data_IF_232325972307
#
_entry.id   IF_232325972307
#
_cell.length_a   1.000
_cell.length_b   1.000
_cell.length_c   1.000
_cell.angle_alpha   90.00
_cell.angle_beta   90.00
_cell.angle_gamma   90.00
#
_symmetry.space_group_name_H-M   'P 1'
#
loop_
_entity.id
_entity.type
_entity.pdbx_description
1 polymer ?
#
# COMPACT_ATOMS: atom_id res chain seq x y z
N UNK A 1 -18.89 -8.03 -4.93
CA UNK A 1 -19.83 -9.05 -4.82
C UNK A 1 -20.23 -8.66 -3.91
N UNK A 2 -21.42 -8.50 -4.06
CA UNK A 2 -22.45 -8.72 -2.49
C UNK A 2 -23.39 -9.52 -2.56
N UNK A 3 -23.97 -10.45 -3.53
CA UNK A 3 -24.45 -11.65 -3.83
C UNK A 3 -24.38 -12.92 -3.11
N UNK A 4 -25.14 -13.48 -2.44
CA UNK A 4 -25.19 -14.81 -2.26
C UNK A 4 -25.25 -15.53 -3.93
N UNK A 5 -23.75 -16.44 -3.90
CA UNK A 5 -24.22 -17.30 -4.97
C UNK A 5 -24.69 -18.37 -4.54
N UNK A 6 -25.75 -19.25 -5.55
CA UNK A 6 -26.49 -20.35 -5.18
C UNK A 6 -25.67 -21.26 -6.11
N UNK A 7 -24.55 -22.20 -5.09
CA UNK A 7 -23.63 -22.84 -6.09
C UNK A 7 -24.47 -24.49 -5.76
N UNK A 8 -25.65 -24.76 -5.59
CA UNK A 8 -26.03 -26.44 -5.49
C UNK A 8 -25.90 -26.66 -6.68
N UNK A 9 -26.49 -25.73 -7.99
CA UNK A 9 -26.36 -26.66 -9.13
C UNK A 9 -25.36 -26.11 -9.84
N UNK A 10 -23.84 -26.48 -9.48
CA UNK A 10 -22.37 -26.40 -9.79
C UNK A 10 -21.67 -26.80 -9.44
N UNK A 11 -21.18 -27.61 -11.04
CA UNK A 11 -20.56 -28.88 -10.43
C UNK A 11 -18.96 -29.16 -11.32
N UNK A 12 -18.37 -29.86 -9.70
CA UNK A 12 -16.95 -29.81 -9.55
C UNK A 12 -16.60 -30.93 -9.40
N UNK A 13 -16.91 -32.43 -10.09
CA UNK A 13 -16.73 -33.69 -10.51
C UNK A 13 -14.88 -33.83 -11.20
N UNK A 14 -15.17 -32.68 -12.09
CA UNK A 14 -14.00 -32.69 -12.84
C UNK A 14 -12.92 -31.81 -12.30
N UNK A 15 -13.41 -30.83 -11.78
CA UNK A 15 -12.61 -29.54 -11.48
C UNK A 15 -11.61 -29.86 -9.98
N UNK A 16 -12.53 -30.41 -9.11
CA UNK A 16 -11.84 -31.26 -8.09
C UNK A 16 -10.80 -31.77 -7.43
N UNK A 17 -10.69 -32.53 -9.51
CA UNK A 17 -9.99 -33.91 -10.04
C UNK A 17 -8.95 -33.21 -10.19
N UNK A 18 -8.64 -32.38 -11.11
CA UNK A 18 -7.38 -31.65 -11.73
C UNK A 18 -6.55 -31.98 -11.48
N UNK A 19 -6.08 -31.77 -10.03
CA UNK A 19 -4.86 -31.64 -9.48
C UNK A 19 -4.19 -33.45 -9.07
N UNK A 20 -4.96 -34.02 -9.13
CA UNK A 20 -4.37 -35.27 -9.48
C UNK A 20 -4.21 -35.98 -10.66
N UNK A 21 -4.99 -35.24 -11.82
CA UNK A 21 -4.74 -35.36 -13.18
C UNK A 21 -3.26 -34.77 -13.93
N UNK A 22 -2.82 -33.45 -13.04
CA UNK A 22 -1.48 -32.58 -13.49
C UNK A 22 -0.36 -32.40 -12.33
N UNK A 23 -0.18 -33.64 -12.03
CA UNK A 23 0.78 -34.04 -10.92
C UNK A 23 1.96 -33.57 -11.25
N UNK A 24 2.81 -32.55 -10.52
CA UNK A 24 4.10 -31.59 -10.67
C UNK A 24 5.21 -33.05 -11.30
N UNK A 25 5.41 -33.48 -12.30
CA UNK A 25 6.37 -34.12 -12.91
C UNK A 25 6.67 -33.78 -14.40
N UNK A 26 7.62 -34.26 -14.72
CA UNK A 26 8.20 -33.53 -15.94
C UNK A 26 7.17 -33.46 -17.85
N UNK A 27 6.59 -34.35 -17.29
CA UNK A 27 5.96 -35.31 -18.50
C UNK A 27 4.80 -33.79 -18.58
N UNK A 28 4.04 -34.34 -17.48
CA UNK A 28 2.91 -33.02 -17.39
C UNK A 28 3.44 -31.70 -17.34
N UNK A 29 4.18 -31.15 -17.42
CA UNK A 29 5.02 -30.26 -17.09
C UNK A 29 5.10 -29.65 -19.31
N UNK A 30 5.38 -30.48 -19.89
CA UNK A 30 5.86 -30.48 -21.14
C UNK A 30 4.66 -30.74 -22.23
N UNK A 31 3.62 -31.27 -21.98
CA UNK A 31 2.54 -32.01 -22.73
C UNK A 31 1.44 -30.61 -22.50
N UNK A 32 0.76 -30.76 -24.07
CA UNK A 32 -0.59 -29.91 -24.35
C UNK A 32 -1.68 -30.14 -23.48
N UNK A 33 -2.04 -29.43 -22.89
CA UNK A 33 -3.25 -29.92 -21.93
C UNK A 33 -4.29 -30.37 -22.66
N UNK A 34 -4.57 -30.04 -24.41
CA UNK A 34 -5.63 -30.99 -25.22
C UNK A 34 -5.24 -32.50 -25.14
N UNK A 35 -3.45 -33.02 -25.06
CA UNK A 35 -3.46 -34.61 -24.67
C UNK A 35 -4.35 -35.33 -23.61
N UNK A 36 -4.53 -34.13 -22.79
CA UNK A 36 -5.70 -34.63 -21.38
C UNK A 36 -6.88 -34.53 -21.34
N UNK A 37 -8.04 -35.27 -21.64
CA UNK A 37 -9.41 -35.37 -21.91
C UNK A 37 -10.07 -34.93 -20.48
N UNK A 38 -9.36 -35.16 -19.45
CA UNK A 38 -9.65 -35.43 -18.33
C UNK A 38 -9.78 -33.67 -17.64
N UNK A 39 -8.74 -32.95 -17.69
CA UNK A 39 -8.23 -31.49 -18.04
C UNK A 39 -9.20 -31.05 -18.83
N UNK A 40 -9.52 -31.54 -19.94
CA UNK A 40 -10.45 -30.55 -21.01
C UNK A 40 -11.98 -30.52 -20.74
N UNK A 41 -12.27 -31.70 -19.91
CA UNK A 41 -13.36 -31.89 -19.04
C UNK A 41 -13.89 -30.88 -17.88
N UNK A 42 -12.19 -30.53 -17.30
CA UNK A 42 -12.69 -29.86 -16.01
C UNK A 42 -12.96 -28.20 -16.79
N UNK A 43 -11.90 -27.89 -17.86
CA UNK A 43 -12.77 -26.98 -18.29
C UNK A 43 -13.42 -26.28 -18.61
N UNK A 44 -14.34 -27.69 -19.09
CA UNK A 44 -16.13 -26.97 -20.04
C UNK A 44 -16.83 -26.72 -18.96
N UNK A 45 -16.39 -27.99 -18.10
CA UNK A 45 -16.97 -27.88 -16.75
C UNK A 45 -17.05 -25.97 -15.46
N UNK A 46 -15.87 -25.80 -15.59
CA UNK A 46 -15.11 -24.63 -15.54
C UNK A 46 -16.37 -22.95 -16.24
N UNK A 47 -16.11 -23.83 -17.00
CA UNK A 47 -17.32 -22.59 -18.27
C UNK A 47 -18.29 -22.92 -17.94
N UNK A 48 -18.91 -23.64 -17.86
CA UNK A 48 -20.20 -23.73 -17.46
C UNK A 48 -20.95 -23.09 -15.82
N UNK A 49 -19.78 -23.74 -15.47
CA UNK A 49 -20.17 -23.03 -13.86
C UNK A 49 -19.75 -20.98 -13.73
N UNK A 50 -18.96 -21.16 -14.81
CA UNK A 50 -18.81 -19.15 -14.92
C UNK A 50 -20.27 -18.75 -15.81
N UNK A 51 -20.62 -19.62 -16.63
CA UNK A 51 -21.84 -19.17 -17.25
C UNK A 51 -22.65 -19.41 -16.17
N UNK A 52 -23.41 -19.99 -15.45
CA UNK A 52 -24.14 -20.09 -13.92
C UNK A 52 -24.04 -18.84 -12.97
N UNK A 53 -22.30 -18.21 -12.63
CA UNK A 53 -22.06 -17.69 -11.95
C UNK A 53 -22.59 -16.22 -12.46
N UNK A 54 -22.33 -15.90 -14.09
CA UNK A 54 -22.54 -14.76 -14.69
C UNK A 54 -24.00 -14.49 -14.66
N UNK A 55 -24.61 -15.37 -14.73
CA UNK A 55 -26.43 -15.56 -14.91
C UNK A 55 -26.88 -14.87 -13.50
N UNK A 56 -26.74 -15.18 -12.12
CA UNK A 56 -26.38 -14.53 -11.14
C UNK A 56 -26.24 -13.52 -10.41
N UNK A 57 -25.28 -13.10 -11.12
CA UNK A 57 -24.68 -11.69 -11.08
C UNK A 57 -25.59 -10.29 -11.73
N UNK A 58 -25.09 -9.31 -11.27
CA UNK A 58 -25.79 -8.03 -11.78
C UNK A 58 -25.14 -7.34 -12.62
N UNK A 59 -25.50 -6.55 -13.78
CA UNK A 59 -24.80 -6.48 -15.28
C UNK A 59 -23.23 -5.48 -14.47
N UNK A 60 -22.79 -5.00 -13.73
CA UNK A 60 -21.83 -4.38 -13.36
C UNK A 60 -20.93 -5.47 -12.07
N UNK A 61 -21.08 -6.21 -11.31
CA UNK A 61 -20.54 -7.43 -11.34
C UNK A 61 -19.79 -8.35 -12.24
N UNK A 62 -20.97 -8.25 -13.26
CA UNK A 62 -20.50 -9.73 -14.20
C UNK A 62 -19.75 -8.81 -15.66
N UNK A 63 -20.07 -7.37 -15.64
CA UNK A 63 -19.04 -6.60 -16.51
C UNK A 63 -17.54 -6.79 -15.84
N UNK A 64 -17.63 -6.47 -14.91
CA UNK A 64 -15.99 -6.48 -13.63
C UNK A 64 -15.44 -8.18 -14.45
N UNK A 65 -15.92 -8.70 -13.69
CA UNK A 65 -15.54 -10.43 -14.48
C UNK A 65 -14.83 -10.53 -16.12
N UNK A 66 -15.77 -10.00 -16.96
CA UNK A 66 -15.69 -10.21 -18.45
C UNK A 66 -14.26 -9.07 -18.32
N UNK A 67 -14.21 -8.07 -17.89
CA UNK A 67 -13.23 -7.48 -18.18
C UNK A 67 -11.63 -8.06 -17.48
N UNK A 68 -11.64 -8.67 -16.69
CA UNK A 68 -10.42 -8.87 -15.97
C UNK A 68 -10.38 -9.75 -16.57
N UNK A 69 -11.31 -10.61 -17.09
CA UNK A 69 -10.92 -12.03 -17.85
C UNK A 69 -9.88 -11.44 -19.03
N UNK A 70 -10.83 -10.98 -19.84
CA UNK A 70 -10.09 -10.03 -21.14
C UNK A 70 -8.62 -9.53 -20.75
N UNK A 71 -8.37 -8.94 -19.58
CA UNK A 71 -7.39 -7.68 -19.46
C UNK A 71 -6.04 -8.74 -19.08
N UNK A 72 -6.62 -10.20 -18.45
CA UNK A 72 -5.78 -11.15 -18.20
C UNK A 72 -5.45 -11.93 -19.18
N UNK A 73 -6.15 -12.15 -20.20
CA UNK A 73 -5.68 -13.04 -21.78
C UNK A 73 -4.81 -12.03 -22.24
N UNK A 74 -5.07 -10.82 -22.31
CA UNK A 74 -4.38 -9.38 -23.61
C UNK A 74 -2.95 -8.77 -22.72
N UNK A 75 -2.92 -9.44 -21.45
CA UNK A 75 -1.85 -8.52 -20.62
C UNK A 75 -0.97 -9.44 -19.91
N UNK A 76 -1.38 -10.77 -19.37
CA UNK A 76 -0.68 -11.64 -18.51
C UNK A 76 0.82 -11.95 -18.53
N UNK A 77 1.89 -11.71 -20.03
CA UNK A 77 2.98 -11.55 -20.25
C UNK A 77 3.61 -9.96 -20.03
N UNK A 78 2.50 -8.96 -19.70
CA UNK A 78 3.45 -7.79 -19.24
C UNK A 78 3.84 -7.29 -17.75
N UNK A 79 5.07 -7.46 -17.52
CA UNK A 79 5.64 -7.57 -16.24
C UNK A 79 5.77 -5.85 -15.88
N UNK A 80 5.76 -4.76 -16.75
CA UNK A 80 6.17 -3.79 -16.37
C UNK A 80 4.93 -3.11 -16.76
N UNK A 81 4.74 -1.65 -16.59
CA UNK A 81 3.27 -1.03 -17.19
C UNK A 81 3.65 -0.60 -18.19
N UNK A 82 2.65 -0.84 -19.47
CA UNK A 82 2.81 -0.74 -20.74
C UNK A 82 1.57 0.16 -20.96
N UNK A 83 1.65 1.37 -21.16
CA UNK A 83 0.33 2.28 -21.61
C UNK A 83 0.47 2.31 -23.05
N UNK A 84 -0.79 3.32 -22.96
CA UNK A 84 -0.81 3.72 -25.07
C UNK A 84 0.05 4.54 -25.05
N UNK A 85 0.22 4.86 -26.74
CA UNK A 85 1.04 5.79 -26.93
C UNK A 85 0.96 7.31 -26.12
N UNK A 86 -0.19 7.72 -25.92
CA UNK A 86 -0.28 9.34 -25.61
C UNK A 86 -0.20 8.99 -23.59
N UNK A 87 -0.21 8.03 -23.63
CA UNK A 87 -0.07 7.89 -21.63
C UNK A 87 1.45 7.91 -21.23
N UNK A 88 1.27 8.61 -20.02
CA UNK A 88 2.61 9.07 -19.09
C UNK A 88 3.17 7.65 -19.44
N UNK A 89 4.62 7.73 -19.41
CA UNK A 89 4.99 6.41 -19.39
C UNK A 89 5.62 5.57 -18.17
N UNK A 90 5.07 6.46 -17.14
CA UNK A 90 5.78 5.95 -16.13
C UNK A 90 5.08 6.45 -14.91
N UNK A 91 4.24 5.23 -13.89
CA UNK A 91 3.94 5.43 -12.68
C UNK A 91 4.52 6.51 -11.48
N UNK A 92 3.91 7.20 -11.13
CA UNK A 92 4.67 8.12 -9.84
C UNK A 92 4.01 7.55 -8.53
N UNK A 93 4.77 8.15 -7.46
CA UNK A 93 4.12 7.55 -6.10
C UNK A 93 3.42 8.68 -5.88
N UNK A 94 2.27 8.72 -5.35
CA UNK A 94 1.19 9.83 -5.24
C UNK A 94 -0.10 9.02 -6.27
N UNK A 95 0.72 8.65 -7.06
CA UNK A 95 -0.54 8.45 -8.45
C UNK A 95 -1.97 7.69 -8.48
N UNK A 96 -2.96 8.28 -8.29
CA UNK A 96 -4.42 6.80 -8.70
C UNK A 96 -4.17 6.48 -9.72
N UNK A 97 -4.42 5.55 -10.04
CA UNK A 97 -4.10 4.64 -11.14
C UNK A 97 -5.40 3.49 -10.74
N UNK A 98 -6.45 3.14 -12.34
CA UNK A 98 -7.05 2.42 -12.95
C UNK A 98 -6.44 0.59 -12.43
N UNK A 99 -6.53 -0.19 -12.19
CA UNK A 99 -5.80 -1.36 -11.54
C UNK A 99 -6.82 -2.58 -12.06
N UNK A 100 -6.66 -3.49 -12.59
CA UNK A 100 -6.84 -4.65 -12.36
C UNK A 100 -6.52 -5.96 -11.38
N UNK A 101 -6.84 -5.93 -10.34
CA UNK A 101 -7.17 -6.74 -9.61
C UNK A 101 -7.13 -7.97 -9.58
N UNK A 102 -7.77 -8.64 -10.53
CA UNK A 102 -8.39 -10.18 -11.07
C UNK A 102 -9.34 -10.60 -9.83
N UNK A 103 -9.62 -11.77 -10.52
CA UNK A 103 -10.78 -12.80 -8.66
C UNK A 103 -10.08 -12.21 -7.68
N UNK A 104 -11.07 -12.29 -6.57
CA UNK A 104 -10.42 -11.81 -5.29
C UNK A 104 -11.30 -12.77 -4.44
N UNK A 105 -10.74 -13.04 -2.95
CA UNK A 105 -11.97 -13.69 -2.51
C UNK A 105 -12.97 -12.76 -1.38
N UNK A 106 -14.08 -12.95 -0.75
CA UNK A 106 -14.79 -11.98 -0.12
C UNK A 106 -13.90 -11.21 1.23
N UNK A 107 -13.87 -9.79 1.20
CA UNK A 107 -13.21 -9.14 1.89
C UNK A 107 -11.97 -8.25 0.98
N UNK A 108 -11.68 -8.52 0.07
CA UNK A 108 -10.75 -8.19 -0.63
C UNK A 108 -11.53 -7.31 -1.83
N UNK A 109 -10.94 -6.27 -2.61
CA UNK A 109 -11.33 -5.79 -3.92
C UNK A 109 -10.78 -6.86 -4.26
N UNK A 110 -11.38 -6.69 -5.74
CA UNK A 110 -11.01 -7.15 -6.91
C UNK A 110 -11.82 -7.04 -8.35
N UNK A 111 -11.42 -7.30 -9.38
CA UNK A 111 -11.64 -6.73 -10.59
C UNK A 111 -10.80 -4.98 -10.49
N UNK A 112 -11.77 -4.57 -11.69
CA UNK A 112 -11.22 -2.82 -11.82
C UNK A 112 -11.52 -1.61 -10.59
N UNK A 113 -10.85 -1.76 -10.28
CA UNK A 113 -10.94 -0.43 -9.08
C UNK A 113 -9.98 0.41 -9.41
N UNK A 114 -10.08 1.33 -9.06
CA UNK A 114 -8.74 3.04 -8.65
C UNK A 114 -8.04 2.32 -7.14
N UNK A 115 -6.62 2.86 -7.25
CA UNK A 115 -6.01 2.65 -6.61
C UNK A 115 -4.65 3.18 -6.48
N UNK A 116 -4.06 3.82 -5.29
CA UNK A 116 -2.99 4.67 -4.99
C UNK A 116 -1.48 4.21 -5.10
N UNK A 117 -0.60 4.64 -5.16
CA UNK A 117 0.73 4.01 -5.96
C UNK A 117 1.08 4.43 -4.90
N UNK A 118 1.95 3.77 -3.66
CA UNK A 118 2.20 4.38 -2.42
C UNK A 118 3.97 4.24 -2.47
N UNK A 119 4.31 3.26 -3.44
CA UNK A 119 5.50 2.27 -3.39
C UNK A 119 6.12 1.66 -4.54
N UNK A 120 6.93 1.09 -4.82
CA UNK A 120 7.60 0.29 -5.32
C UNK A 120 9.06 -0.66 -5.21
N UNK A 121 9.07 -2.18 -5.18
CA UNK A 121 9.75 -2.63 -4.78
C UNK A 121 9.88 -3.68 -6.39
N UNK A 122 11.35 -3.67 -6.56
CA UNK A 122 11.60 -4.23 -8.13
C UNK A 122 10.61 -3.92 -9.24
N UNK A 123 10.09 -4.91 -9.63
CA UNK A 123 9.10 -4.38 -10.85
C UNK A 123 7.90 -4.06 -10.34
N UNK A 124 7.59 -4.30 -8.89
CA UNK A 124 6.33 -4.44 -8.57
C UNK A 124 5.70 -3.25 -8.03
N UNK A 125 4.82 -2.40 -7.96
CA UNK A 125 4.12 -1.54 -7.53
C UNK A 125 3.37 -1.65 -6.16
N UNK A 126 3.85 -0.95 -4.86
CA UNK A 126 2.76 -1.24 -3.93
C UNK A 126 1.68 0.09 -3.26
N UNK A 127 0.64 -0.70 -4.17
CA UNK A 127 -0.90 -0.17 -4.27
C UNK A 127 -1.97 -0.26 -2.47
N UNK A 128 -2.57 0.73 -2.31
CA UNK A 128 -3.66 0.57 -1.90
C UNK A 128 -5.22 0.97 -2.36
N UNK A 129 -5.79 -0.08 -2.49
CA UNK A 129 -7.05 -0.13 -3.23
C UNK A 129 -7.72 0.81 -2.99
N UNK A 130 -8.74 1.67 -3.71
CA UNK A 130 -9.50 2.65 -3.47
C UNK A 130 -10.86 2.01 -3.99
N UNK A 131 -11.86 2.87 -3.37
CA UNK A 131 -13.76 3.12 -3.53
C UNK A 131 -14.12 3.90 -2.96
N UNK A 132 -15.48 4.12 -3.80
CA UNK A 132 -16.13 5.74 -3.64
C UNK A 132 -17.34 5.06 -3.11
N UNK A 133 -17.54 4.21 -1.92
CA UNK A 133 -19.02 3.67 -1.49
C UNK A 133 -18.90 4.55 -0.38
N UNK A 134 -20.20 5.66 -0.69
CA UNK A 134 -20.60 6.66 0.05
C UNK A 134 -21.17 6.33 1.35
N UNK A 135 -21.78 5.10 1.31
CA UNK A 135 -22.62 4.59 3.04
C UNK A 135 -21.42 4.16 3.68
N UNK A 136 -20.68 3.94 4.03
CA UNK A 136 -19.29 3.63 4.79
C UNK A 136 -17.96 4.64 4.72
N UNK A 137 -17.97 5.61 4.04
CA UNK A 137 -16.86 6.38 3.79
C UNK A 137 -16.63 7.30 5.03
N UNK A 138 -17.72 7.87 5.77
CA UNK A 138 -18.19 8.36 6.93
C UNK A 138 -18.18 8.12 8.18
N UNK A 139 -17.78 6.92 8.27
CA UNK A 139 -17.31 5.38 9.33
C UNK A 139 -15.89 5.16 9.01
N UNK A 140 -15.31 6.09 8.13
CA UNK A 140 -14.05 5.55 8.05
C UNK A 140 -12.63 6.51 8.78
N UNK A 141 -11.36 6.33 9.33
CA UNK A 141 -10.86 7.26 9.80
C UNK A 141 -10.34 8.31 8.78
N UNK A 142 -10.03 9.67 9.40
CA UNK A 142 -9.68 10.67 8.63
C UNK A 142 -9.11 11.77 9.90
N UNK A 143 -7.90 11.82 9.20
CA UNK A 143 -7.04 12.81 10.53
C UNK A 143 -7.45 13.48 11.33
N UNK A 144 -8.32 14.81 10.12
CA UNK A 144 -9.28 15.75 10.65
C UNK A 144 -10.42 15.57 11.06
N UNK A 145 -11.29 15.33 9.91
CA UNK A 145 -12.51 15.06 9.98
C UNK A 145 -13.11 13.72 10.88
N UNK A 146 -12.16 13.02 10.97
CA UNK A 146 -13.11 11.87 11.80
C UNK A 146 -11.50 10.67 12.41
N UNK A 147 -11.17 11.13 14.05
CA UNK A 147 -9.45 10.80 13.69
C UNK A 147 -9.78 9.31 14.74
N UNK A 148 -10.57 9.55 15.26
CA UNK A 148 -11.44 8.25 16.83
C UNK A 148 -11.43 7.01 15.68
N UNK A 149 -11.91 6.87 14.65
CA UNK A 149 -12.64 5.63 13.84
C UNK A 149 -10.85 4.59 13.98
N UNK A 150 -11.00 3.36 13.02
CA UNK A 150 -10.37 2.47 12.67
C UNK A 150 -9.38 2.84 11.90
N UNK A 151 -8.31 2.60 12.01
CA UNK A 151 -7.03 2.67 10.83
C UNK A 151 -7.35 2.09 9.76
N UNK A 152 -8.11 1.14 9.57
CA UNK A 152 -8.42 0.13 8.70
C UNK A 152 -8.29 0.46 7.17
N UNK A 153 -9.48 1.42 7.41
CA UNK A 153 -9.95 2.07 6.28
C UNK A 153 -9.76 3.90 6.06
N UNK A 154 -9.11 4.15 5.27
CA UNK A 154 -8.69 6.04 5.54
C UNK A 154 -9.77 6.83 4.38
N UNK A 155 -10.31 7.97 5.08
CA UNK A 155 -11.27 8.30 3.68
C UNK A 155 -9.95 9.10 3.28
N UNK A 156 -10.29 9.45 2.04
CA UNK A 156 -9.82 9.82 1.10
C UNK A 156 -10.49 11.74 0.47
N UNK A 157 -9.58 12.62 -0.17
CA UNK A 157 -10.71 13.74 0.40
C UNK A 157 -10.28 14.41 -1.09
N UNK A 158 -11.19 15.30 -1.83
CA UNK A 158 -10.68 15.91 -2.65
C UNK A 158 -9.68 17.15 -2.28
N UNK A 159 -9.62 17.69 -1.07
CA UNK A 159 -8.77 18.77 -0.36
C UNK A 159 -7.56 18.09 -0.33
N UNK A 160 -7.51 16.61 -0.56
CA UNK A 160 -6.06 16.31 -0.57
C UNK A 160 -5.40 15.53 -1.81
N UNK A 161 -5.89 16.00 -2.81
CA UNK A 161 -4.81 16.21 -4.01
C UNK A 161 -6.36 14.68 -4.79
N UNK A 162 -6.94 14.15 -4.58
CA UNK A 162 -7.80 13.26 -4.86
C UNK A 162 -9.16 13.94 -6.02
N UNK A 163 -9.23 12.88 -7.18
CA UNK A 163 -10.35 14.06 -8.36
C UNK A 163 -11.75 13.68 -7.29
N UNK A 164 -12.12 12.66 -6.78
CA UNK A 164 -13.45 11.79 -5.69
C UNK A 164 -13.13 11.94 -4.67
N UNK A 165 -14.13 12.57 -3.74
CA UNK A 165 -13.78 11.66 -2.42
C UNK A 165 -14.31 9.74 -2.28
N UNK A 166 -13.50 9.40 -1.64
CA UNK A 166 -13.47 7.95 -1.43
C UNK A 166 -12.94 6.90 0.00
N UNK A 167 -12.56 6.11 -0.38
CA UNK A 167 -11.76 5.38 0.86
C UNK A 167 -10.55 4.66 0.31
N UNK A 168 -9.40 4.97 1.02
CA UNK A 168 -8.31 4.07 0.80
C UNK A 168 -8.46 2.98 1.63
N UNK A 169 -8.63 1.67 1.20
CA UNK A 169 -8.56 -0.16 1.86
C UNK A 169 -7.09 -0.18 2.27
N UNK A 170 -6.81 0.51 3.27
CA UNK A 170 -5.51 -0.05 3.83
C UNK A 170 -5.43 -1.44 4.12
N UNK A 171 -6.03 -2.24 5.08
CA UNK A 171 -5.64 -3.93 5.36
C UNK A 171 -5.92 -4.33 3.89
N UNK A 172 -6.05 -3.88 2.34
CA UNK A 172 -6.22 -4.83 1.38
C UNK A 172 -5.08 -4.01 0.73
N UNK A 173 -4.18 -3.88 1.00
CA UNK A 173 -2.69 -2.64 0.35
C UNK A 173 -2.04 -4.23 0.02
N UNK A 174 -1.54 -4.23 -1.32
CA UNK A 174 -0.52 -5.43 -1.85
C UNK A 174 0.59 -4.80 -2.79
N UNK A 175 1.24 -5.30 -2.97
CA UNK A 175 2.22 -5.70 -4.60
C UNK A 175 1.29 -6.12 -5.83
N UNK A 176 1.48 -5.41 -6.52
CA UNK A 176 1.33 -5.64 -8.05
C UNK A 176 1.68 -5.34 -8.92
N UNK A 177 1.68 -6.12 -10.47
CA UNK A 177 2.87 -6.22 -11.49
C UNK A 177 2.17 -4.42 -12.36
N UNK A 178 3.36 -4.37 -12.57
CA UNK A 178 2.72 -3.11 -13.81
C UNK A 178 1.49 -3.21 -14.46
N UNK A 179 1.85 -5.11 -15.17
CA UNK A 179 0.84 -5.26 -15.84
C UNK A 179 -0.80 -5.55 -15.79
N UNK A 180 -0.63 -5.01 -14.71
CA UNK A 180 -2.07 -4.79 -14.16
C UNK A 180 -2.31 -3.42 -13.91
N UNK A 181 -1.91 -2.47 -14.35
CA UNK A 181 -1.79 -1.04 -14.18
C UNK A 181 -2.66 -0.76 -15.78
N UNK A 182 -3.73 -0.06 -15.70
CA UNK A 182 -4.74 0.04 -16.92
C UNK A 182 -4.44 1.54 -17.31
N UNK A 183 -4.30 2.14 -16.37
CA UNK A 183 -4.92 3.73 -16.53
C UNK A 183 -4.09 4.51 -15.24
N UNK A 184 -3.46 5.82 -15.73
CA UNK A 184 -2.83 6.72 -14.44
C UNK A 184 -4.15 8.38 -14.72
N UNK A 185 -4.19 8.64 -13.37
CA UNK A 185 -5.03 9.62 -13.09
C UNK A 185 -4.15 10.77 -12.47
N UNK A 186 -4.85 11.04 -11.73
CA UNK A 186 -4.51 12.19 -10.57
C UNK A 186 -2.96 11.89 -10.28
N UNK A 187 -2.25 13.00 -9.25
CA UNK A 187 -1.35 12.94 -8.61
C UNK A 187 -1.51 13.80 -7.32
N UNK A 188 -1.66 12.66 -6.39
CA UNK A 188 -2.16 13.75 -4.67
C UNK A 188 -1.14 14.36 -3.90
N UNK A 189 -1.05 15.36 -3.10
CA UNK A 189 -0.14 16.08 -2.33
C UNK A 189 0.53 15.43 -1.81
N UNK A 190 2.03 15.66 -2.08
CA UNK A 190 3.38 14.57 -1.18
C UNK A 190 3.20 15.04 -0.08
N UNK A 191 3.19 15.70 0.96
CA UNK A 191 2.90 15.54 2.29
C UNK A 191 1.61 14.94 2.46
N UNK A 192 0.21 14.45 2.08
CA UNK A 192 -0.83 13.60 2.49
C UNK A 192 -0.35 12.06 1.76
N UNK A 193 0.40 12.20 0.61
CA UNK A 193 1.13 10.59 0.80
C UNK A 193 1.95 10.12 1.93
N UNK A 194 2.72 11.19 2.54
CA UNK A 194 3.64 10.63 3.57
C UNK A 194 2.82 10.17 4.60
N UNK A 195 1.96 11.37 5.08
CA UNK A 195 0.77 11.04 6.18
C UNK A 195 0.06 9.37 5.80
N UNK A 196 -0.14 9.21 4.59
CA UNK A 196 -0.80 7.59 4.15
C UNK A 196 0.42 6.67 4.06
N UNK A 197 1.66 7.12 3.90
CA UNK A 197 2.68 5.76 4.42
C UNK A 197 2.58 5.64 5.27
N UNK A 198 2.69 6.76 6.60
CA UNK A 198 3.05 6.75 7.54
C UNK A 198 2.25 5.75 8.76
N UNK A 199 0.35 5.83 8.34
CA UNK A 199 -0.60 5.25 8.31
C UNK A 199 -0.43 3.34 7.93
N UNK A 200 -0.06 3.63 6.57
CA UNK A 200 0.21 2.14 6.20
C UNK A 200 1.51 1.62 7.04
N UNK A 201 2.30 1.80 7.54
CA UNK A 201 3.21 1.71 8.33
C UNK A 201 2.75 1.03 9.78
N UNK A 202 2.24 2.06 10.34
CA UNK A 202 1.49 1.12 11.53
C UNK A 202 0.39 -0.13 10.84
N UNK A 203 -0.17 0.54 9.93
CA UNK A 203 -1.29 -0.58 9.86
C UNK A 203 -0.76 -1.90 9.59
N UNK A 204 0.61 -2.13 9.03
CA UNK A 204 1.48 -3.66 8.47
C UNK A 204 1.90 -3.96 9.81
N UNK A 205 2.54 -3.23 10.07
CA UNK A 205 3.42 -3.27 11.66
C UNK A 205 3.30 -2.65 12.56
N UNK A 206 2.01 -2.90 13.48
CA UNK A 206 2.01 -1.75 14.50
C UNK A 206 2.82 -2.15 15.47
N UNK A 207 3.48 -3.27 16.04
CA UNK A 207 4.62 -3.27 16.64
C UNK A 207 5.94 -2.43 16.58
N UNK A 208 6.50 -2.62 15.52
CA UNK A 208 7.20 -2.15 14.73
C UNK A 208 7.27 -0.47 15.18
N UNK A 209 6.28 -0.16 14.50
CA UNK A 209 5.50 1.55 14.36
C UNK A 209 5.78 1.45 15.92
N UNK A 210 5.06 1.27 16.76
CA UNK A 210 5.01 1.67 18.29
C UNK A 210 6.27 1.61 18.69
N UNK A 211 7.16 0.45 18.43
CA UNK A 211 9.00 0.61 19.25
C UNK A 211 9.47 2.05 18.58
N UNK A 212 9.54 2.21 17.15
CA UNK A 212 10.14 2.94 16.34
C UNK A 212 9.49 4.70 16.92
N UNK A 213 8.22 4.77 17.29
CA UNK A 213 7.82 6.38 18.13
C UNK A 213 8.48 6.19 19.28
N UNK A 214 8.72 5.14 20.35
CA UNK A 214 8.94 5.15 21.39
C UNK A 214 10.45 5.74 21.53
N UNK A 215 11.28 5.11 20.02
CA UNK A 215 12.62 5.35 20.11
C UNK A 215 12.70 6.99 19.48
N UNK A 216 11.79 7.51 18.75
CA UNK A 216 11.88 8.70 18.35
C UNK A 216 11.84 9.81 20.09
N UNK A 217 10.51 9.45 20.41
CA UNK A 217 10.18 10.13 21.38
C UNK A 217 11.37 9.77 22.60
N UNK A 218 12.23 9.23 22.71
CA UNK A 218 13.44 9.18 23.86
C UNK A 218 14.62 9.78 23.27
N UNK A 219 14.67 9.81 21.87
CA UNK A 219 15.68 10.39 21.13
C UNK A 219 15.98 12.24 21.30
N UNK A 220 14.34 12.65 21.19
CA UNK A 220 13.94 13.78 21.31
C UNK A 220 14.19 14.36 22.59
N UNK A 221 14.11 13.04 23.80
CA UNK A 221 14.43 13.72 25.04
C UNK A 221 15.61 13.83 25.15
N UNK A 222 16.71 12.97 24.77
CA UNK A 222 17.93 13.10 24.83
C UNK A 222 18.71 14.07 24.02
N UNK A 223 18.48 14.42 22.93
CA UNK A 223 18.55 15.73 22.34
C UNK A 223 18.25 17.27 22.82
N UNK A 224 17.20 17.45 23.52
CA UNK A 224 16.82 18.34 24.54
C UNK A 224 17.90 18.59 25.98
N UNK A 225 18.42 17.69 26.14
CA UNK A 225 18.96 16.82 27.57
C UNK A 225 20.76 17.68 26.83
N UNK A 226 21.08 16.91 25.64
CA UNK A 226 22.33 17.29 25.09
C UNK A 226 22.43 19.08 24.86
N UNK A 227 21.14 19.62 24.62
CA UNK A 227 21.34 20.77 24.09
C UNK A 227 21.71 21.70 25.29
N UNK A 228 20.61 21.02 25.96
CA UNK A 228 20.79 21.92 27.60
C UNK A 228 22.19 22.31 28.30
N UNK A 229 23.29 20.92 28.34
CA UNK A 229 24.20 20.14 28.92
C UNK A 229 25.21 21.49 27.90
N UNK A 230 24.97 20.97 27.04
CA UNK A 230 26.09 22.08 26.04
C UNK A 230 25.93 23.75 26.34
N UNK A 231 24.90 24.19 26.50
CA UNK A 231 24.03 25.45 26.87
C UNK A 231 25.17 25.63 28.45
N UNK A 232 25.39 24.54 29.28
CA UNK A 232 25.64 24.75 30.31
C UNK A 232 27.32 24.70 30.75
N UNK A 233 28.21 23.71 29.90
CA UNK A 233 28.90 24.13 29.34
C UNK A 233 29.60 25.48 28.47
N UNK A 234 29.25 25.93 27.97
CA UNK A 234 29.82 26.92 27.59
C UNK A 234 29.50 27.89 28.58
N UNK A 235 28.19 28.15 29.31
CA UNK A 235 28.24 28.69 30.42
C UNK A 235 29.64 28.95 31.45
N UNK A 236 29.66 27.65 31.73
CA UNK A 236 30.83 27.30 32.46
C UNK A 236 32.30 27.60 32.30
N UNK A 237 32.52 27.64 30.88
CA UNK A 237 33.78 27.94 29.72
C UNK A 237 34.40 29.23 30.57
N UNK A 238 32.92 29.95 30.05
CA UNK A 238 33.16 31.48 30.11
C UNK A 238 33.27 32.07 31.21
N UNK A 239 32.62 31.69 32.37
CA UNK A 239 33.23 31.54 33.85
C UNK A 239 34.61 31.19 34.40
N UNK A 240 35.16 30.56 34.03
CA UNK A 240 36.10 30.02 33.87
C UNK A 240 37.39 31.00 33.34
N UNK A 241 37.28 30.99 32.31
CA UNK A 241 38.01 32.27 31.57
C UNK A 241 37.86 33.75 32.41
N UNK A 242 36.93 34.41 32.33
CA UNK A 242 37.06 35.12 33.39
C UNK A 242 37.50 35.13 34.58
N UNK A 243 37.52 34.25 35.27
CA UNK A 243 38.26 33.73 36.61
C UNK A 243 39.69 33.98 36.60
N UNK A 244 40.15 32.92 35.30
CA UNK A 244 41.81 32.84 34.83
C UNK A 244 42.26 34.31 34.56
N UNK A 245 41.16 35.01 34.21
CA UNK A 245 42.00 36.52 33.83
C UNK A 245 42.24 36.93 35.19
N UNK A 246 41.32 37.37 36.02
CA UNK A 246 40.97 37.42 37.28
C UNK A 246 42.65 37.29 38.29
N UNK A 247 42.80 35.79 38.07
CA UNK A 247 43.99 35.69 38.88
C UNK A 247 45.38 35.87 38.13
N UNK A 248 45.32 35.79 37.44
CA UNK A 248 46.49 36.26 36.48
C UNK A 248 46.81 37.91 36.86
N UNK A 249 45.30 38.45 36.80
CA UNK A 249 45.68 40.49 36.94
C UNK A 249 46.30 40.40 38.38
N UNK A 250 45.20 39.78 39.83
CA UNK A 250 46.36 39.79 40.44
C UNK A 250 47.49 39.20 41.05
N UNK A 251 48.11 38.04 40.27
CA UNK A 251 49.11 37.86 40.54
C UNK A 251 50.17 38.81 39.76
N UNK A 252 50.04 39.47 39.02
CA UNK A 252 50.58 40.31 37.99
C UNK A 252 50.31 41.79 39.22
N UNK A 253 49.60 42.29 40.03
CA UNK A 253 49.83 42.91 40.95
C UNK A 253 50.21 42.84 42.39
N UNK A 254 50.26 40.94 42.36
CA UNK A 254 51.28 41.01 43.59
C UNK A 254 52.77 41.22 43.51
N UNK A 255 53.56 40.85 42.05
CA UNK A 255 54.50 40.91 41.44
C UNK A 255 55.08 42.16 41.34
N UNK A 256 54.27 43.43 41.26
CA UNK A 256 54.57 44.35 40.88
C UNK A 256 54.74 45.31 42.40
N UNK A 257 53.91 44.60 43.45
CA UNK A 257 53.99 45.06 45.05
C UNK A 257 55.36 44.74 45.59
N UNK A 258 56.04 43.52 45.28
CA UNK A 258 57.26 43.20 45.33
C UNK A 258 58.49 43.34 45.05
N UNK A 259 58.55 44.50 43.95
CA UNK A 259 59.86 45.04 43.29
C UNK A 259 59.44 46.12 43.61
#
# INVERSE_FOLDING_TARGET
MDRKLDISDFEFDYIDKVSYYTKNNLTNKTMPAIERHKILNGFLQLIDNANRVIRQLNAYDSSSILIAEANWMKRNHFKKYTPNEDAPKKVLFGQVCTIDYGKTYKGEIGYIHPGLCVGKKDDKYLVIPMTTGKTWRDKCYHPIHNPNMTKENRQCCTSEGFEKDGVLLMNDTKFISGGRILELHEIINADILEQIKDQLFYMLFPQIYNETEEIRKKNIKLQNANDNMAKQINNLKHKNEKLSKRILDFEADEQNKKS
#
